data_IF_699978069827
#
_entry.id   IF_699978069827
#
_cell.length_a   1.000
_cell.length_b   1.000
_cell.length_c   1.000
_cell.angle_alpha   90.00
_cell.angle_beta   90.00
_cell.angle_gamma   90.00
#
_symmetry.space_group_name_H-M   'P 1'
#
loop_
_entity.id
_entity.type
_entity.pdbx_description
1 polymer ?
#
# COMPACT_ATOMS: atom_id res chain seq x y z
N UNK A 1 -8.80 -5.74 13.90
CA UNK A 1 -8.88 -7.31 12.88
C UNK A 1 -7.15 -7.64 13.50
N UNK A 2 -7.00 -8.70 13.59
CA UNK A 2 -5.65 -9.02 13.78
C UNK A 2 -4.71 -9.92 12.85
N UNK A 3 -3.71 -9.83 12.04
CA UNK A 3 -3.14 -9.92 10.79
C UNK A 3 -2.07 -10.37 11.26
N UNK A 4 -1.58 -11.81 10.69
CA UNK A 4 -0.48 -12.42 10.87
C UNK A 4 0.11 -12.13 9.46
N UNK A 5 1.65 -11.63 9.67
CA UNK A 5 2.61 -11.26 8.87
C UNK A 5 3.32 -12.90 8.59
N UNK A 6 3.52 -13.74 9.15
CA UNK A 6 4.52 -14.64 8.96
C UNK A 6 4.26 -15.70 8.21
N UNK A 7 3.24 -15.48 7.56
CA UNK A 7 2.75 -16.73 6.27
C UNK A 7 2.99 -16.00 4.97
N UNK A 8 2.30 -14.22 4.98
CA UNK A 8 2.26 -13.30 3.97
C UNK A 8 3.19 -13.04 3.58
N UNK A 9 3.34 -12.71 1.96
CA UNK A 9 4.28 -12.22 1.07
C UNK A 9 4.25 -10.37 0.57
N UNK A 10 2.38 -10.85 0.66
CA UNK A 10 1.59 -9.40 0.02
C UNK A 10 0.70 -9.18 1.17
N UNK A 11 0.96 -7.52 1.69
CA UNK A 11 -0.15 -7.07 2.41
C UNK A 11 -0.93 -6.16 1.87
N UNK A 12 -1.98 -6.62 0.69
CA UNK A 12 -2.86 -5.61 -0.29
C UNK A 12 -1.60 -4.30 -0.74
N UNK A 13 -1.88 -3.44 -0.96
CA UNK A 13 -1.43 -2.14 -1.48
C UNK A 13 0.04 -2.00 -0.50
N UNK A 14 0.36 -2.77 0.23
CA UNK A 14 0.95 -2.05 1.68
C UNK A 14 2.42 -2.98 1.43
N UNK A 15 3.58 -2.39 1.10
CA UNK A 15 5.23 -3.39 1.72
C UNK A 15 5.46 -3.88 2.61
N UNK A 16 5.33 -5.30 2.43
CA UNK A 16 5.25 -5.75 4.07
C UNK A 16 6.39 -5.81 4.38
N UNK A 17 7.49 -5.58 3.52
CA UNK A 17 8.93 -5.39 4.22
C UNK A 17 9.19 -3.96 5.39
N UNK A 18 8.51 -2.99 4.58
CA UNK A 18 8.45 -2.09 5.07
C UNK A 18 7.71 -1.80 6.26
N UNK A 19 6.42 -2.99 6.38
CA UNK A 19 5.45 -2.56 6.90
C UNK A 19 6.62 -3.54 8.36
N UNK A 20 6.96 -4.83 8.01
CA UNK A 20 7.84 -5.01 9.39
C UNK A 20 9.12 -4.05 9.75
N UNK A 21 9.99 -3.17 9.10
CA UNK A 21 10.62 -2.28 9.52
C UNK A 21 10.48 -1.56 10.27
N UNK A 22 9.03 -1.05 10.10
CA UNK A 22 8.22 0.09 10.87
C UNK A 22 7.51 -0.25 12.23
N UNK A 23 7.48 -1.32 11.88
CA UNK A 23 6.68 -2.19 13.29
C UNK A 23 7.84 -2.62 14.06
N UNK A 24 9.26 -2.91 13.66
CA UNK A 24 10.25 -3.09 14.93
C UNK A 24 10.76 -1.59 15.08
N UNK A 25 10.87 -1.08 14.51
CA UNK A 25 11.47 0.22 14.55
C UNK A 25 10.94 1.21 15.37
N UNK A 26 9.74 1.48 14.57
CA UNK A 26 8.67 2.42 14.97
C UNK A 26 7.69 2.05 15.58
N UNK A 27 7.23 1.18 16.09
CA UNK A 27 6.17 0.18 16.74
C UNK A 27 4.81 0.51 15.69
N UNK A 28 4.47 0.72 14.65
CA UNK A 28 3.36 1.09 13.79
C UNK A 28 3.40 1.44 12.82
N UNK A 29 3.02 0.54 11.93
CA UNK A 29 2.91 1.26 10.31
C UNK A 29 1.58 2.00 9.75
N UNK A 30 1.90 2.99 8.97
CA UNK A 30 0.46 3.40 8.42
C UNK A 30 0.40 3.33 7.11
N UNK A 31 -1.05 2.80 6.68
CA UNK A 31 -1.40 2.59 5.67
C UNK A 31 -2.32 3.38 4.89
N UNK A 32 -1.44 4.44 4.06
CA UNK A 32 -2.27 5.49 3.21
C UNK A 32 -2.88 4.80 2.07
N UNK A 33 -4.00 5.42 2.21
CA UNK A 33 -5.05 4.72 1.00
C UNK A 33 -4.02 5.22 -0.62
N UNK A 34 -4.60 3.97 -1.65
CA UNK A 34 -4.09 4.61 -2.81
C UNK A 34 -4.61 6.41 -3.43
N UNK A 35 -3.19 6.52 -4.13
CA UNK A 35 -3.75 8.02 -4.84
C UNK A 35 -5.22 7.66 -5.42
N UNK A 36 -5.95 8.26 -5.54
CA UNK A 36 -7.43 8.29 -6.25
C UNK A 36 -6.80 8.49 -7.88
N UNK A 37 -7.19 7.51 -8.93
CA UNK A 37 -6.71 7.78 -9.95
C UNK A 37 -7.76 8.76 -10.56
N UNK A 38 -6.87 9.53 -11.56
CA UNK A 38 -8.18 11.00 -12.12
C UNK A 38 -8.42 10.07 -13.59
N UNK A 39 -9.45 9.16 -13.93
CA UNK A 39 -9.71 8.95 -15.23
C UNK A 39 -10.09 9.98 -16.25
N UNK A 40 -10.21 11.07 -15.70
CA UNK A 40 -10.80 11.89 -17.20
C UNK A 40 -9.57 12.30 -17.63
N UNK A 41 -8.17 12.61 -16.96
CA UNK A 41 -6.77 12.67 -17.47
C UNK A 41 -6.46 11.28 -18.45
N UNK A 42 -6.62 10.72 -17.46
CA UNK A 42 -6.14 9.34 -18.39
C UNK A 42 -6.82 8.87 -19.90
N UNK A 43 -7.94 9.34 -19.73
CA UNK A 43 -8.62 9.29 -20.75
C UNK A 43 -8.34 10.51 -22.07
N UNK A 44 -7.48 11.07 -21.42
CA UNK A 44 -7.24 12.00 -22.41
C UNK A 44 -5.76 12.16 -23.13
N UNK A 45 -4.95 11.33 -22.10
CA UNK A 45 -3.57 10.31 -23.00
C UNK A 45 -4.09 9.67 -23.53
N UNK A 46 -4.81 8.54 -23.31
CA UNK A 46 -4.97 7.55 -23.92
C UNK A 46 -5.96 7.79 -25.68
N UNK A 47 -6.48 9.24 -25.63
CA UNK A 47 -7.11 9.33 -27.00
C UNK A 47 -6.34 10.78 -27.83
N UNK A 48 -5.15 11.03 -26.99
CA UNK A 48 -4.09 11.88 -28.15
C UNK A 48 -3.15 10.93 -28.61
#
# INVERSE_FOLDING_TARGET
MLISLDKREKLANADIERVRADLKDVGYYLQFPPPVEDLLSEYRELND
#
